data_IF_381313809680
#
_entry.id   IF_381313809680
#
_cell.length_a   1.000
_cell.length_b   1.000
_cell.length_c   1.000
_cell.angle_alpha   90.00
_cell.angle_beta   90.00
_cell.angle_gamma   90.00
#
_symmetry.space_group_name_H-M   'P 1'
#
loop_
_entity.id
_entity.type
_entity.pdbx_description
1 polymer ?
#
# COMPACT_ATOMS: atom_id res chain seq x y z
N UNK A 1 -16.59 -29.70 -14.88
CA UNK A 1 -16.02 -29.14 -13.38
C UNK A 1 -16.19 -27.92 -14.37
N UNK A 2 -16.93 -26.72 -13.99
CA UNK A 2 -17.01 -25.59 -13.93
C UNK A 2 -15.34 -24.49 -13.19
N UNK A 3 -14.90 -24.06 -13.85
CA UNK A 3 -13.71 -23.75 -13.19
C UNK A 3 -14.65 -22.15 -12.44
N UNK A 4 -14.63 -22.40 -11.19
CA UNK A 4 -14.79 -20.94 -10.36
C UNK A 4 -13.80 -19.70 -11.19
N UNK A 5 -14.99 -18.51 -11.45
CA UNK A 5 -13.99 -17.60 -12.14
C UNK A 5 -12.71 -17.37 -11.06
N UNK A 6 -11.57 -17.33 -11.59
CA UNK A 6 -10.33 -16.74 -10.88
C UNK A 6 -10.73 -15.85 -10.25
N UNK A 7 -11.53 -14.98 -9.05
CA UNK A 7 -11.82 -13.51 -8.65
C UNK A 7 -10.46 -13.02 -8.30
N UNK A 8 -10.15 -12.13 -9.09
CA UNK A 8 -8.92 -11.05 -8.82
C UNK A 8 -8.64 -10.66 -7.55
N UNK A 9 -7.77 -10.78 -6.77
CA UNK A 9 -7.40 -10.52 -5.52
C UNK A 9 -8.17 -9.26 -4.93
N UNK A 10 -8.95 -8.92 -4.15
CA UNK A 10 -9.51 -7.58 -3.98
C UNK A 10 -8.92 -7.55 -2.80
N UNK A 11 -8.05 -6.22 -3.36
CA UNK A 11 -7.23 -5.38 -2.12
C UNK A 11 -7.72 -4.76 -1.32
N UNK A 12 -7.63 -4.73 -0.11
CA UNK A 12 -8.40 -4.12 1.44
C UNK A 12 -8.12 -2.79 1.00
N UNK A 13 -8.83 -2.04 1.40
CA UNK A 13 -8.82 -0.32 1.51
C UNK A 13 -7.23 0.02 2.02
N UNK A 14 -6.71 -0.61 3.21
CA UNK A 14 -5.22 -0.23 3.40
C UNK A 14 -4.28 -0.65 2.70
N UNK A 15 -4.02 -1.93 2.35
CA UNK A 15 -3.53 -2.34 1.06
C UNK A 15 -3.01 -1.50 -0.12
N UNK A 16 -4.11 -0.52 -0.81
CA UNK A 16 -4.36 0.44 -1.63
C UNK A 16 -3.65 1.53 -1.07
N UNK A 17 -3.97 1.91 -0.14
CA UNK A 17 -2.82 3.45 0.25
C UNK A 17 -1.90 2.71 0.91
N UNK A 18 -1.40 2.13 1.04
CA UNK A 18 0.41 1.51 1.04
C UNK A 18 0.71 1.27 -0.15
N UNK A 19 0.12 0.67 -1.54
CA UNK A 19 0.56 0.56 -2.49
C UNK A 19 0.71 2.31 -3.19
N UNK A 20 -0.47 3.10 -2.81
CA UNK A 20 0.17 4.85 -3.20
C UNK A 20 0.87 5.06 -2.70
N UNK A 21 1.22 4.78 -1.22
CA UNK A 21 2.68 5.69 0.03
C UNK A 21 3.54 4.71 -1.21
N UNK A 22 3.46 3.55 -1.38
CA UNK A 22 5.14 3.10 -2.11
C UNK A 22 4.96 3.77 -3.20
N UNK A 23 4.54 4.00 -4.16
CA UNK A 23 4.35 4.88 -5.42
C UNK A 23 4.96 6.37 -5.42
N UNK A 24 3.90 6.91 -4.65
CA UNK A 24 4.39 8.33 -4.30
C UNK A 24 5.40 8.74 -3.43
N UNK A 25 6.23 7.91 -2.56
CA UNK A 25 7.58 8.03 -2.21
C UNK A 25 8.55 8.11 -2.97
N UNK A 26 9.06 7.29 -3.93
CA UNK A 26 10.12 7.69 -4.96
C UNK A 26 9.63 8.46 -5.89
N UNK A 27 8.26 8.98 -6.21
CA UNK A 27 7.79 10.08 -7.19
C UNK A 27 7.80 11.60 -6.25
N UNK A 28 7.97 11.64 -4.83
CA UNK A 28 8.47 12.52 -4.41
C UNK A 28 10.19 12.80 -4.91
N UNK A 29 10.85 11.69 -4.11
CA UNK A 29 12.10 12.16 -4.26
C UNK A 29 12.86 12.40 -5.45
N UNK A 30 12.44 11.85 -6.78
CA UNK A 30 12.27 12.46 -8.04
C UNK A 30 12.37 13.42 -8.73
N UNK A 31 10.94 14.19 -7.63
CA UNK A 31 10.67 15.26 -7.99
C UNK A 31 11.15 16.48 -6.99
N UNK A 32 11.35 15.92 -5.96
CA UNK A 32 12.45 16.60 -5.19
C UNK A 32 13.89 17.29 -5.81
N UNK A 33 14.55 16.17 -6.55
CA UNK A 33 15.68 16.23 -7.31
C UNK A 33 15.98 17.04 -7.80
N UNK A 34 14.72 16.76 -8.77
CA UNK A 34 14.82 17.85 -10.52
C UNK A 34 14.21 18.86 -10.10
N UNK A 35 13.39 19.27 -9.43
CA UNK A 35 12.85 20.43 -9.01
C UNK A 35 13.59 21.53 -8.01
N UNK A 36 14.31 20.57 -6.67
CA UNK A 36 14.79 20.93 -5.54
C UNK A 36 13.66 22.27 -4.39
N UNK A 37 12.58 21.78 -4.91
CA UNK A 37 11.74 22.62 -4.01
C UNK A 37 11.35 21.73 -3.01
N UNK A 38 11.85 22.56 -2.08
CA UNK A 38 11.52 22.33 -0.52
C UNK A 38 10.97 23.28 -0.34
N UNK A 39 9.50 23.51 0.35
CA UNK A 39 9.12 24.93 0.99
C UNK A 39 9.26 24.38 2.43
N UNK A 40 9.93 23.02 3.03
CA UNK A 40 9.67 23.41 4.39
C UNK A 40 10.41 22.56 4.74
N UNK A 41 11.93 22.60 4.11
CA UNK A 41 13.09 22.20 4.56
C UNK A 41 13.16 20.61 4.71
N UNK A 42 12.51 19.81 4.34
CA UNK A 42 12.48 18.58 4.69
C UNK A 42 13.26 17.50 4.10
N UNK A 43 13.51 18.28 3.03
CA UNK A 43 14.88 17.09 2.12
C UNK A 43 13.74 15.94 1.26
N UNK A 44 14.39 15.31 1.45
CA UNK A 44 13.99 13.46 0.54
C UNK A 44 12.90 12.67 1.98
N UNK A 45 13.01 13.21 2.88
CA UNK A 45 12.20 12.34 4.03
C UNK A 45 11.07 12.05 4.07
N UNK A 46 10.05 13.27 3.15
CA UNK A 46 8.21 12.81 3.07
C UNK A 46 8.24 11.54 1.77
N UNK A 47 9.58 11.21 1.02
CA UNK A 47 9.51 10.62 0.26
C UNK A 47 9.49 9.01 0.91
N UNK A 48 11.04 9.27 1.70
CA UNK A 48 11.53 8.10 2.92
C UNK A 48 10.29 7.25 3.25
N UNK A 49 9.87 8.13 4.19
CA UNK A 49 8.35 8.01 5.01
C UNK A 49 7.50 7.28 4.41
N UNK A 50 6.80 7.76 2.86
CA UNK A 50 5.84 7.16 2.75
C UNK A 50 6.39 6.03 2.22
N UNK A 51 7.50 5.48 1.64
CA UNK A 51 8.26 3.89 1.51
C UNK A 51 8.22 3.26 2.40
N UNK A 52 8.82 3.66 3.44
CA UNK A 52 8.55 3.13 5.11
C UNK A 52 7.31 2.43 5.12
N UNK A 53 6.37 3.46 5.15
CA UNK A 53 5.00 3.21 6.03
C UNK A 53 4.13 2.31 5.56
N UNK A 54 4.34 2.57 3.55
CA UNK A 54 3.42 1.46 2.71
C UNK A 54 4.37 0.01 2.87
N UNK A 55 5.71 -0.04 3.12
CA UNK A 55 6.41 -1.24 3.47
C UNK A 55 5.35 -1.68 4.86
N UNK A 56 5.68 -1.36 5.84
CA UNK A 56 5.13 -1.47 7.29
C UNK A 56 3.51 -1.97 6.62
N UNK A 57 2.86 -1.36 6.30
CA UNK A 57 1.56 -1.55 5.90
C UNK A 57 0.80 -2.81 4.83
N UNK A 58 1.83 -3.05 4.45
CA UNK A 58 2.18 -4.31 3.57
C UNK A 58 2.44 -5.26 3.97
N UNK A 59 3.73 -5.43 4.89
CA UNK A 59 3.86 -6.07 5.64
C UNK A 59 3.04 -6.98 7.32
N UNK A 60 2.57 -5.80 7.68
CA UNK A 60 1.45 -6.12 8.71
C UNK A 60 0.26 -6.47 8.36
N UNK A 61 -0.36 -6.59 7.11
CA UNK A 61 -1.61 -7.08 6.28
C UNK A 61 -1.02 -8.68 5.72
N UNK A 62 0.16 -8.92 5.57
CA UNK A 62 0.81 -10.33 4.90
C UNK A 62 0.63 -10.87 6.25
N UNK A 63 0.60 -10.64 7.42
CA UNK A 63 0.69 -11.21 9.01
C UNK A 63 -0.89 -11.66 9.23
N UNK A 64 -1.92 -10.12 8.75
CA UNK A 64 -2.97 -11.15 9.32
C UNK A 64 -4.10 -11.43 8.25
N UNK A 65 -3.31 -12.08 7.31
CA UNK A 65 -3.86 -12.50 6.64
C UNK A 65 -4.40 -14.24 6.59
N UNK A 66 -3.48 -14.39 7.76
CA UNK A 66 -3.84 -16.01 8.61
C UNK A 66 -5.04 -15.85 9.46
N UNK A 67 -5.40 -14.66 9.72
CA UNK A 67 -6.87 -14.87 11.10
C UNK A 67 -8.55 -14.42 10.42
N UNK A 68 -8.31 -13.86 9.12
CA UNK A 68 -10.35 -13.57 8.60
C UNK A 68 -9.86 -14.84 7.58
N UNK A 69 -10.46 -16.39 7.91
CA UNK A 69 -11.08 -16.73 7.37
C UNK A 69 -12.01 -18.28 7.61
N UNK A 70 -12.96 -16.94 8.74
CA UNK A 70 -14.14 -17.54 9.41
C UNK A 70 -15.16 -15.99 9.27
N UNK A 71 -15.31 -15.78 8.23
CA UNK A 71 -16.65 -15.42 7.99
C UNK A 71 -17.27 -16.11 6.78
N UNK A 72 -17.52 -17.20 6.75
CA UNK A 72 -18.82 -18.23 5.97
C UNK A 72 -20.13 -17.63 6.93
N UNK A 73 -20.86 -16.75 6.58
CA UNK A 73 -21.65 -15.91 6.81
C UNK A 73 -22.68 -15.30 6.18
N UNK A 74 -23.93 -15.82 5.44
CA UNK A 74 -24.74 -15.29 5.07
C UNK A 74 -25.02 -14.03 3.78
N UNK A 75 -25.20 -14.40 3.01
CA UNK A 75 -26.32 -13.69 1.84
C UNK A 75 -27.18 -14.62 1.13
N UNK A 76 -27.68 -14.66 1.65
CA UNK A 76 -29.32 -15.01 1.17
C UNK A 76 -30.14 -14.09 0.40
#
# INVERSE_FOLDING_TARGET
MYATPNRLPKFKKAQRGAIIALIAGPLYVIGYLVTHFDPFGLGVWPGVSAVVAGAITLFTQMEHREIDDSDSGAIL
#
